data_IF_247014001975
#
_entry.id   IF_247014001975
#
_cell.length_a   1.000
_cell.length_b   1.000
_cell.length_c   1.000
_cell.angle_alpha   90.00
_cell.angle_beta   90.00
_cell.angle_gamma   90.00
#
_symmetry.space_group_name_H-M   'P 1'
#
loop_
_entity.id
_entity.type
_entity.pdbx_description
1 polymer ?
#
# COMPACT_ATOMS: atom_id res chain seq x y z
N UNK A 1 -3.37 13.80 -18.68
CA UNK A 1 -2.10 12.66 -18.27
C UNK A 1 -1.62 12.94 -16.90
N UNK A 2 -1.68 11.75 -15.87
CA UNK A 2 -1.20 11.93 -14.72
C UNK A 2 0.08 12.65 -14.22
N UNK A 3 0.84 12.94 -15.19
CA UNK A 3 1.71 13.48 -15.28
C UNK A 3 1.64 15.16 -15.43
N UNK A 4 0.82 15.49 -16.32
CA UNK A 4 0.28 16.89 -16.13
C UNK A 4 -0.45 17.13 -15.05
N UNK A 5 -1.42 16.54 -14.43
CA UNK A 5 -2.40 16.51 -13.15
C UNK A 5 -1.85 16.90 -12.12
N UNK A 6 0.05 16.37 -11.97
CA UNK A 6 0.60 15.98 -10.53
C UNK A 6 -0.51 15.51 -9.50
N UNK A 7 -1.19 14.43 -10.03
CA UNK A 7 -2.38 13.91 -9.20
C UNK A 7 -1.53 12.39 -8.76
N UNK A 8 -1.22 12.11 -7.85
CA UNK A 8 -0.78 10.65 -7.41
C UNK A 8 -1.47 9.50 -7.80
N UNK A 9 -0.70 8.32 -8.59
CA UNK A 9 -0.73 7.32 -9.64
C UNK A 9 -1.82 6.53 -8.24
N UNK A 10 -1.39 6.12 -7.43
CA UNK A 10 -2.56 5.59 -6.54
C UNK A 10 -2.87 6.52 -5.85
N UNK A 11 -4.83 7.03 -5.10
CA UNK A 11 -5.44 7.07 -4.10
C UNK A 11 -6.72 6.47 -4.25
N UNK A 12 -7.33 6.34 -2.65
CA UNK A 12 -8.12 5.86 -2.61
C UNK A 12 -9.40 6.54 -3.03
N UNK A 13 -10.30 6.33 -2.74
CA UNK A 13 -11.30 7.16 -3.30
C UNK A 13 -11.81 7.85 -2.15
N UNK A 14 -12.34 9.22 -2.10
CA UNK A 14 -12.68 10.23 -1.10
C UNK A 14 -14.35 10.22 -1.07
N UNK A 15 -14.56 10.66 0.07
CA UNK A 15 -15.71 10.86 0.74
C UNK A 15 -16.33 12.21 0.40
N UNK A 16 -17.37 12.48 -0.26
CA UNK A 16 -17.98 14.28 -0.04
C UNK A 16 -17.61 14.61 1.42
N UNK A 17 -17.57 15.95 1.97
CA UNK A 17 -17.60 16.79 3.26
C UNK A 17 -16.86 17.86 2.57
N UNK A 18 -17.40 18.55 4.02
CA UNK A 18 -16.03 20.00 4.12
C UNK A 18 -14.80 19.57 4.21
N UNK A 19 -14.07 20.39 4.03
CA UNK A 19 -12.57 20.21 4.13
C UNK A 19 -11.79 21.19 5.17
N UNK A 20 -11.28 21.30 6.40
CA UNK A 20 -10.35 21.56 6.87
C UNK A 20 -9.00 22.41 5.78
N UNK A 21 -8.50 21.11 5.03
CA UNK A 21 -7.55 22.09 3.78
C UNK A 21 -7.47 23.27 3.68
N UNK A 22 -8.04 23.71 3.15
CA UNK A 22 -8.41 25.37 2.19
C UNK A 22 -7.81 26.05 3.48
N UNK A 23 -8.11 26.49 4.89
CA UNK A 23 -7.75 26.95 6.46
C UNK A 23 -6.36 26.63 6.55
N UNK A 24 -6.13 25.33 6.88
CA UNK A 24 -4.41 25.28 6.58
C UNK A 24 -3.53 25.67 5.79
N UNK A 25 -4.08 25.73 3.88
CA UNK A 25 -3.37 26.41 3.01
C UNK A 25 -3.13 27.57 3.22
N UNK A 26 -4.18 28.34 3.79
CA UNK A 26 -4.38 30.05 4.02
C UNK A 26 -3.23 29.96 5.25
N UNK A 27 -3.66 29.53 6.59
CA UNK A 27 -3.00 29.22 7.53
C UNK A 27 -0.78 29.30 7.65
N UNK A 28 -0.81 28.31 6.40
CA UNK A 28 0.85 28.12 6.21
C UNK A 28 1.45 29.04 5.44
N UNK A 29 0.43 30.14 4.12
CA UNK A 29 0.94 31.44 3.64
C UNK A 29 0.95 32.61 4.65
N UNK A 30 0.22 32.39 5.61
CA UNK A 30 -0.11 33.72 6.42
C UNK A 30 1.33 33.58 7.96
N UNK A 31 1.22 32.29 8.52
CA UNK A 31 2.46 32.26 9.69
C UNK A 31 3.78 31.76 9.39
N UNK A 32 3.58 30.60 8.08
CA UNK A 32 5.50 30.04 6.99
C UNK A 32 5.69 30.63 6.47
N UNK A 33 4.62 31.99 5.77
CA UNK A 33 5.46 32.65 4.46
C UNK A 33 5.44 31.75 3.26
N UNK A 34 5.05 30.03 2.97
CA UNK A 34 5.05 29.81 2.46
C UNK A 34 3.70 28.95 1.47
N UNK A 35 3.91 29.26 0.21
CA UNK A 35 3.30 28.70 -0.51
C UNK A 35 3.13 27.31 -1.16
N UNK A 36 1.88 26.43 -0.09
CA UNK A 36 2.13 24.80 -0.31
C UNK A 36 1.93 24.98 -2.10
N UNK A 37 2.75 23.62 -2.42
CA UNK A 37 2.37 23.12 -3.41
C UNK A 37 0.82 22.13 -3.71
N UNK A 38 0.72 21.99 -4.87
CA UNK A 38 -0.68 21.40 -5.38
C UNK A 38 -0.53 20.25 -5.03
N UNK A 39 0.17 19.32 -4.74
CA UNK A 39 0.33 18.44 -4.14
C UNK A 39 -0.18 18.09 -2.24
N UNK A 40 0.33 19.34 -1.81
CA UNK A 40 0.79 19.04 -0.06
C UNK A 40 -1.10 19.81 0.10
N UNK A 41 -1.36 20.64 -0.44
CA UNK A 41 -2.46 21.43 -0.93
C UNK A 41 -3.60 20.09 -1.22
N UNK A 42 -3.63 19.14 -2.00
CA UNK A 42 -4.60 17.62 -2.14
C UNK A 42 -4.70 16.79 -0.96
N UNK A 43 -3.12 16.58 -0.83
CA UNK A 43 -3.28 15.71 0.85
C UNK A 43 -4.08 16.57 1.85
N UNK A 44 -4.21 18.27 2.11
CA UNK A 44 -4.78 18.71 3.37
C UNK A 44 -5.90 18.29 3.42
N UNK A 45 -6.64 18.57 1.91
CA UNK A 45 -7.85 18.39 1.57
C UNK A 45 -8.53 17.15 1.50
N UNK A 46 -7.76 16.13 1.54
CA UNK A 46 -8.29 15.07 1.74
C UNK A 46 -8.56 14.01 3.25
N UNK A 47 -7.63 14.31 3.04
CA UNK A 47 -6.73 13.92 4.87
C UNK A 47 -7.82 14.67 5.77
N UNK A 48 -7.85 15.95 5.99
CA UNK A 48 -8.82 16.51 6.63
C UNK A 48 -9.96 17.13 6.29
N UNK A 49 -10.73 15.94 5.72
CA UNK A 49 -12.28 15.92 5.11
C UNK A 49 -12.98 15.64 5.81
N UNK A 50 -14.47 16.16 6.19
CA UNK A 50 -15.12 16.04 7.63
C UNK A 50 -16.50 16.03 7.15
N UNK A 51 -17.74 15.81 7.87
CA UNK A 51 -18.60 15.24 7.90
C UNK A 51 -19.30 16.24 9.47
N UNK A 52 -20.08 17.48 9.72
CA UNK A 52 -20.50 17.86 10.78
C UNK A 52 -19.18 18.27 11.58
N UNK A 53 -17.87 18.12 11.31
CA UNK A 53 -16.56 18.27 12.15
C UNK A 53 -16.15 16.27 12.38
N UNK A 54 -16.79 16.00 12.17
CA UNK A 54 -16.08 14.67 12.10
C UNK A 54 -15.09 13.87 11.11
N UNK A 55 -14.02 13.97 11.05
CA UNK A 55 -13.23 13.44 10.54
C UNK A 55 -13.66 12.28 9.68
N UNK A 56 -13.74 12.33 7.73
CA UNK A 56 -14.03 10.93 7.11
C UNK A 56 -13.12 10.00 7.21
N UNK A 57 -11.72 10.46 7.92
CA UNK A 57 -10.29 9.03 7.66
C UNK A 57 -9.82 9.50 8.94
N UNK A 58 -9.57 8.20 9.65
CA UNK A 58 -8.89 8.03 10.76
C UNK A 58 -7.72 7.92 10.26
N UNK A 59 -7.21 7.55 8.81
CA UNK A 59 -6.13 7.10 9.20
C UNK A 59 -5.53 7.42 7.81
N UNK A 60 -4.61 8.42 7.45
CA UNK A 60 -3.93 9.26 6.27
C UNK A 60 -2.85 8.24 5.96
N UNK A 61 -2.21 7.57 5.01
CA UNK A 61 -1.11 7.11 4.37
C UNK A 61 -0.47 7.99 3.11
N UNK A 62 0.65 8.58 3.38
CA UNK A 62 0.57 9.53 2.35
C UNK A 62 2.60 9.37 1.68
N UNK A 63 2.60 8.60 0.48
CA UNK A 63 3.91 8.23 0.25
C UNK A 63 4.19 8.81 -1.11
N UNK A 64 5.77 9.24 -1.08
CA UNK A 64 6.10 10.44 -2.07
C UNK A 64 7.55 10.44 -1.86
N UNK A 65 8.02 10.52 -2.97
CA UNK A 65 9.93 10.72 -3.39
C UNK A 65 10.68 11.41 -2.17
N UNK A 66 11.86 11.02 -1.91
CA UNK A 66 12.40 12.30 -0.95
C UNK A 66 12.70 13.28 -0.76
N UNK A 67 12.86 14.76 -0.45
CA UNK A 67 12.85 15.66 -0.44
C UNK A 67 11.50 16.45 -1.10
N UNK A 68 10.70 16.25 -1.07
CA UNK A 68 9.31 16.48 -1.91
C UNK A 68 8.87 17.36 -1.12
N UNK A 69 9.13 17.67 -0.20
CA UNK A 69 8.32 19.12 0.94
C UNK A 69 7.62 18.49 1.99
N UNK A 70 7.62 16.99 2.60
CA UNK A 70 7.09 16.47 3.67
C UNK A 70 6.64 17.42 4.82
N UNK A 71 8.02 17.77 5.05
CA UNK A 71 8.10 18.35 6.41
C UNK A 71 7.30 19.83 6.31
N UNK A 72 7.34 20.81 5.26
CA UNK A 72 6.68 21.83 5.55
C UNK A 72 4.88 21.29 5.69
N UNK A 73 4.35 20.34 4.78
CA UNK A 73 3.01 20.54 4.70
C UNK A 73 2.62 19.97 6.67
N UNK A 74 3.43 19.13 6.82
CA UNK A 74 3.67 18.52 8.46
C UNK A 74 3.51 19.46 9.36
N UNK A 75 4.33 21.20 9.16
CA UNK A 75 4.25 22.01 9.80
C UNK A 75 3.19 22.82 9.69
N UNK A 76 2.70 22.86 8.43
CA UNK A 76 1.38 23.65 7.92
C UNK A 76 0.06 23.06 8.97
N UNK A 77 -0.07 21.73 8.82
CA UNK A 77 -1.01 20.96 9.85
C UNK A 77 -0.83 21.15 11.25
N UNK A 78 -0.15 21.29 11.86
CA UNK A 78 0.71 20.69 12.84
C UNK A 78 0.39 22.63 13.66
N UNK A 79 1.00 23.28 13.40
CA UNK A 79 0.60 25.10 13.21
C UNK A 79 -0.77 25.04 13.49
N UNK A 80 -1.79 24.70 12.67
CA UNK A 80 -2.79 25.19 12.20
C UNK A 80 -3.40 24.52 13.75
N UNK A 81 -3.72 23.21 13.82
CA UNK A 81 -4.37 22.32 14.27
C UNK A 81 -3.66 22.81 16.13
N UNK A 82 -2.66 23.80 16.60
CA UNK A 82 -2.22 23.88 17.90
C UNK A 82 -3.06 25.22 17.79
N UNK A 83 -3.51 25.94 16.98
CA UNK A 83 -3.45 27.26 17.38
C UNK A 83 -4.88 27.60 16.76
N UNK A 84 -5.43 27.04 15.56
CA UNK A 84 -6.85 27.23 15.62
C UNK A 84 -8.30 26.42 14.96
N UNK A 85 -7.39 24.97 15.48
CA UNK A 85 -8.24 23.92 15.37
C UNK A 85 -9.24 23.69 16.97
N UNK A 86 -8.65 24.26 17.83
CA UNK A 86 -9.21 23.70 18.98
C UNK A 86 -9.92 25.35 19.47
N UNK A 87 -9.82 26.22 18.34
CA UNK A 87 -11.18 27.02 19.27
C UNK A 87 -12.54 26.90 18.02
N UNK A 88 -12.36 26.18 17.09
CA UNK A 88 -13.41 25.49 16.39
C UNK A 88 -13.93 24.84 17.36
N UNK A 89 -13.44 23.25 18.14
CA UNK A 89 -14.00 22.64 18.62
C UNK A 89 -14.25 22.63 20.39
N UNK A 90 -13.27 23.60 20.53
CA UNK A 90 -13.68 24.33 21.88
C UNK A 90 -12.85 23.82 23.01
N UNK A 91 -12.09 23.08 22.66
CA UNK A 91 -11.52 22.34 23.70
C UNK A 91 -9.97 22.07 23.21
N UNK A 92 -9.11 22.02 23.95
CA UNK A 92 -7.41 21.71 23.89
C UNK A 92 -7.52 20.36 23.20
N UNK A 93 -6.07 20.13 22.23
CA UNK A 93 -5.65 19.20 21.81
C UNK A 93 -4.39 18.32 21.98
N UNK A 94 -4.38 17.34 21.74
CA UNK A 94 -2.60 16.65 21.96
C UNK A 94 -2.48 15.93 20.98
N UNK A 95 -0.98 16.69 20.20
CA UNK A 95 -0.51 16.17 19.13
C UNK A 95 0.88 15.87 19.25
N UNK A 96 0.86 14.10 18.82
CA UNK A 96 2.23 13.21 19.08
C UNK A 96 2.71 13.54 17.51
N UNK A 97 3.89 14.35 17.14
CA UNK A 97 5.28 13.94 16.07
C UNK A 97 6.22 12.41 16.61
N UNK A 98 6.20 11.45 15.41
CA UNK A 98 7.15 10.76 15.69
C UNK A 98 7.69 9.91 14.38
N UNK A 99 9.31 9.78 14.62
CA UNK A 99 10.14 9.32 12.90
C UNK A 99 11.02 8.32 13.68
N UNK A 100 11.52 7.63 13.11
CA UNK A 100 12.82 6.61 13.33
C UNK A 100 13.63 7.94 13.67
N UNK A 101 14.34 8.34 13.22
CA UNK A 101 15.08 9.59 13.49
C UNK A 101 14.73 10.76 13.83
N UNK A 102 15.07 10.88 14.91
CA UNK A 102 14.73 11.71 16.71
C UNK A 102 15.44 13.12 15.84
N UNK A 103 16.73 12.76 15.02
CA UNK A 103 17.23 14.37 14.84
C UNK A 103 16.60 14.93 13.79
N UNK A 104 16.20 14.42 12.75
CA UNK A 104 15.60 14.95 11.67
C UNK A 104 13.89 15.72 12.02
N UNK A 105 13.12 15.08 12.84
CA UNK A 105 12.04 15.35 13.75
C UNK A 105 11.80 16.44 15.04
N UNK A 106 13.04 16.85 14.97
CA UNK A 106 13.69 18.12 15.94
C UNK A 106 13.98 18.85 15.31
N UNK A 107 14.88 19.14 14.13
CA UNK A 107 15.30 19.83 12.95
C UNK A 107 13.68 20.43 13.07
N UNK A 108 12.75 19.77 12.14
CA UNK A 108 11.34 20.51 11.82
C UNK A 108 10.89 20.65 13.44
N UNK A 109 10.88 20.30 14.36
CA UNK A 109 10.27 20.84 15.62
C UNK A 109 10.64 22.21 16.06
N UNK A 110 11.94 22.59 15.94
CA UNK A 110 12.73 23.89 16.39
C UNK A 110 11.84 24.97 15.40
N UNK A 111 12.04 24.81 13.97
CA UNK A 111 11.79 25.92 12.89
C UNK A 111 10.05 26.21 13.44
N UNK A 112 8.93 25.40 13.62
CA UNK A 112 7.52 25.53 13.81
C UNK A 112 7.60 25.83 14.79
N UNK A 113 8.71 25.64 16.22
CA UNK A 113 8.24 26.09 17.82
C UNK A 113 8.23 27.56 17.48
N UNK A 114 10.27 27.69 17.44
CA UNK A 114 10.22 29.43 17.13
C UNK A 114 8.74 30.46 16.54
N UNK A 115 8.38 29.90 16.14
CA UNK A 115 6.96 30.73 15.02
C UNK A 115 5.93 30.52 16.02
N UNK A 116 5.79 29.59 16.71
CA UNK A 116 4.75 28.94 17.72
C UNK A 116 4.83 30.07 18.80
N UNK A 117 5.84 30.21 19.59
CA UNK A 117 6.64 30.74 20.50
C UNK A 117 6.43 32.55 20.23
N UNK A 118 7.01 32.87 19.20
CA UNK A 118 6.88 34.38 18.91
C UNK A 118 5.58 34.93 18.79
N UNK A 119 4.76 34.10 17.87
CA UNK A 119 3.64 34.97 17.19
C UNK A 119 2.37 34.10 18.33
N UNK A 120 2.31 32.74 18.62
CA UNK A 120 1.25 32.40 19.69
C UNK A 120 1.37 32.45 20.80
N UNK A 121 2.39 32.75 21.34
CA UNK A 121 2.63 32.72 23.17
C UNK A 121 2.91 31.46 23.45
N UNK A 122 3.07 30.26 23.11
CA UNK A 122 3.49 29.36 23.57
C UNK A 122 5.01 29.02 24.55
N UNK A 123 4.63 28.17 24.87
CA UNK A 123 6.06 27.48 25.94
C UNK A 123 6.66 26.67 25.23
N UNK A 124 8.22 26.85 24.78
CA UNK A 124 8.61 25.86 24.76
C UNK A 124 9.64 25.18 25.15
N UNK A 125 9.43 23.90 25.39
CA UNK A 125 10.69 23.02 26.32
C UNK A 125 11.51 22.24 25.10
N UNK A 126 13.01 22.62 24.76
CA UNK A 126 13.93 22.04 24.07
C UNK A 126 14.85 21.35 24.96
N UNK A 127 14.22 20.01 25.07
CA UNK A 127 15.70 18.81 26.48
C UNK A 127 15.53 18.01 25.63
N UNK A 128 16.78 17.16 25.77
CA UNK A 128 17.34 15.90 24.97
C UNK A 128 16.13 14.95 25.43
N UNK A 129 14.99 14.37 24.53
CA UNK A 129 14.23 13.67 24.04
C UNK A 129 12.85 13.88 25.16
N UNK A 130 12.79 15.35 25.10
CA UNK A 130 11.39 16.08 25.07
C UNK A 130 11.04 17.25 24.64
N UNK A 131 11.00 17.02 22.93
CA UNK A 131 10.99 18.68 22.64
C UNK A 131 9.01 18.26 22.49
N UNK A 132 9.01 19.36 23.36
CA UNK A 132 7.18 19.77 23.12
C UNK A 132 6.92 21.43 23.54
N UNK A 133 5.75 21.78 22.70
CA UNK A 133 4.58 22.78 22.40
C UNK A 133 3.90 23.08 23.47
N UNK A 134 3.98 24.04 24.66
CA UNK A 134 2.57 23.86 25.06
C UNK A 134 1.97 25.19 24.34
N UNK A 135 0.71 25.56 24.17
CA UNK A 135 -0.11 26.34 23.73
C UNK A 135 -1.09 27.13 25.27
N UNK A 136 -1.29 28.23 24.82
CA UNK A 136 -1.78 29.20 26.08
C UNK A 136 -3.41 28.37 26.51
N UNK A 137 -3.92 27.64 25.34
CA UNK A 137 -5.40 27.12 25.88
C UNK A 137 -5.50 25.41 26.32
N UNK A 138 -4.23 25.31 26.72
CA UNK A 138 -4.08 23.86 26.78
C UNK A 138 -3.32 22.75 26.05
N UNK A 139 -3.04 23.25 24.52
CA UNK A 139 -3.36 22.15 23.63
C UNK A 139 -1.73 22.03 23.51
N UNK A 140 -1.15 20.90 23.47
CA UNK A 140 0.24 20.27 23.68
C UNK A 140 0.74 19.30 22.26
N UNK A 141 1.70 20.02 21.38
CA UNK A 141 2.36 19.11 20.92
C UNK A 141 3.65 18.43 21.21
N UNK A 142 3.32 17.52 21.07
CA UNK A 142 5.05 16.29 21.58
C UNK A 142 5.57 15.75 20.70
N UNK A 143 7.10 15.81 20.46
CA UNK A 143 8.18 14.72 19.89
C UNK A 143 8.60 13.50 20.38
N UNK A 144 8.88 12.33 19.61
CA UNK A 144 8.99 11.44 20.76
C UNK A 144 9.47 10.59 19.47
N UNK A 145 10.71 10.17 19.04
CA UNK A 145 11.14 8.47 18.93
C UNK A 145 10.57 7.94 18.79
N UNK A 146 10.43 6.98 17.88
CA UNK A 146 9.23 5.73 17.52
C UNK A 146 9.78 4.55 18.49
N UNK A 147 10.63 4.23 19.65
CA UNK A 147 10.54 3.37 20.05
C UNK A 147 9.32 2.06 20.53
N UNK A 148 9.26 1.15 20.47
CA UNK A 148 8.13 0.45 21.03
C UNK A 148 7.93 0.65 22.45
N UNK A 149 8.51 1.32 23.05
CA UNK A 149 8.19 1.88 24.70
C UNK A 149 6.66 2.94 24.52
N UNK A 150 5.68 1.89 25.45
CA UNK A 150 4.43 3.12 25.54
C UNK A 150 4.69 4.31 25.48
N UNK A 151 3.68 5.11 24.57
CA UNK A 151 3.62 6.56 24.36
C UNK A 151 2.33 6.55 25.26
N UNK A 152 3.12 7.09 26.75
CA UNK A 152 2.08 7.18 27.63
C UNK A 152 1.00 8.75 27.33
N UNK A 153 -0.08 8.19 27.26
CA UNK A 153 -1.25 9.52 26.67
C UNK A 153 -2.26 8.80 25.63
N UNK A 154 -2.91 10.08 25.62
CA UNK A 154 -4.03 10.18 24.51
C UNK A 154 -4.20 11.28 23.51
N UNK A 155 -3.62 10.92 22.02
CA UNK A 155 -3.35 11.91 21.48
C UNK A 155 -4.69 11.86 20.12
N UNK A 156 -5.06 13.00 20.15
CA UNK A 156 -6.18 13.28 18.97
C UNK A 156 -5.63 13.12 17.59
N UNK A 157 -4.25 13.98 17.16
CA UNK A 157 -3.65 13.86 15.82
C UNK A 157 -2.54 13.15 16.69
N UNK A 158 -2.60 12.55 15.36
CA UNK A 158 -0.25 11.85 15.88
C UNK A 158 0.19 11.87 14.07
N UNK A 159 1.35 12.12 13.80
CA UNK A 159 2.51 12.37 13.01
C UNK A 159 3.30 11.23 12.73
N UNK A 160 3.32 10.65 12.04
CA UNK A 160 4.51 9.73 11.75
C UNK A 160 4.97 10.00 10.29
N UNK A 161 6.52 10.09 10.76
CA UNK A 161 7.18 10.08 9.24
C UNK A 161 8.25 9.59 9.33
N UNK A 162 8.60 8.97 8.17
CA UNK A 162 9.35 7.44 7.76
C UNK A 162 8.71 6.18 8.04
N UNK A 163 7.53 6.03 7.94
CA UNK A 163 7.00 4.54 7.83
C UNK A 163 7.70 3.65 7.80
N UNK A 164 8.25 3.59 6.82
CA UNK A 164 8.91 2.53 5.84
C UNK A 164 9.84 1.87 7.21
N UNK A 165 10.60 2.52 7.90
CA UNK A 165 11.24 2.21 9.28
C UNK A 165 10.43 1.77 10.40
N UNK A 166 9.00 2.16 10.52
CA UNK A 166 8.53 1.78 11.95
C UNK A 166 8.08 0.31 12.05
N UNK A 167 7.95 -0.08 13.22
CA UNK A 167 7.60 -1.32 13.43
C UNK A 167 6.27 -1.50 13.55
N UNK A 168 5.78 -2.86 13.92
CA UNK A 168 4.29 -2.98 14.29
C UNK A 168 4.02 -2.87 15.74
N UNK A 169 5.12 -3.14 16.61
CA UNK A 169 4.94 -2.57 17.85
C UNK A 169 5.03 -0.97 18.01
N UNK A 170 5.25 -0.83 17.17
CA UNK A 170 5.45 1.40 17.28
C UNK A 170 3.83 1.59 16.61
N UNK A 171 3.39 1.03 15.66
CA UNK A 171 1.93 1.82 15.22
C UNK A 171 1.52 0.94 15.69
N UNK A 172 1.38 -0.69 15.65
CA UNK A 172 -0.40 -1.10 15.86
C UNK A 172 -0.33 -1.62 17.76
N UNK A 173 0.93 -1.68 18.18
CA UNK A 173 1.16 -1.79 19.72
C UNK A 173 1.04 -0.32 20.45
N UNK A 174 1.22 1.01 19.87
CA UNK A 174 1.60 1.89 20.91
C UNK A 174 0.21 3.04 20.28
N UNK A 175 1.23 3.72 18.84
CA UNK A 175 -0.14 4.51 18.50
C UNK A 175 -1.31 4.36 18.18
N UNK A 176 -1.97 3.61 17.41
CA UNK A 176 -3.28 3.30 17.66
C UNK A 176 -3.90 2.97 18.75
N UNK A 177 -3.81 2.31 19.37
CA UNK A 177 -4.32 2.30 21.05
C UNK A 177 -4.80 3.56 22.03
N UNK A 178 -3.23 4.36 21.57
CA UNK A 178 -3.50 5.64 22.18
C UNK A 178 -4.54 6.66 21.72
N UNK A 179 -5.36 6.36 20.74
CA UNK A 179 -6.53 6.95 19.63
C UNK A 179 -7.87 6.57 19.94
N UNK A 180 -7.44 5.00 20.51
CA UNK A 180 -9.08 4.28 20.45
C UNK A 180 -10.19 4.84 21.75
N UNK A 181 -9.50 5.83 22.29
CA UNK A 181 -10.86 6.64 23.44
C UNK A 181 -10.72 7.73 22.95
N UNK A 182 -10.42 8.23 21.69
CA UNK A 182 -10.85 9.42 21.04
C UNK A 182 -12.00 9.78 20.21
N UNK A 183 -12.64 10.68 20.41
CA UNK A 183 -14.19 10.67 19.64
C UNK A 183 -13.46 11.27 17.70
N UNK A 184 -12.67 11.52 17.56
CA UNK A 184 -12.41 12.14 16.46
C UNK A 184 -10.76 12.76 16.33
N UNK A 185 -10.35 11.04 16.45
CA UNK A 185 -8.86 11.03 16.10
C UNK A 185 -8.61 11.22 14.49
N UNK A 186 -6.89 11.39 14.00
CA UNK A 186 -6.18 11.35 13.05
C UNK A 186 -5.37 11.09 13.14
N UNK A 187 -4.56 10.41 12.77
CA UNK A 187 -3.19 9.53 12.39
C UNK A 187 -2.64 10.18 10.76
N UNK A 188 -1.79 10.37 10.53
CA UNK A 188 -1.17 10.96 9.37
C UNK A 188 0.39 10.41 9.12
N UNK A 189 0.55 9.01 8.73
CA UNK A 189 1.48 8.45 8.27
C UNK A 189 2.38 9.01 6.92
N UNK A 190 3.35 9.87 6.70
CA UNK A 190 4.57 9.90 5.71
C UNK A 190 5.30 8.65 5.51
N UNK A 191 5.73 8.41 4.41
CA UNK A 191 6.94 7.96 3.84
C UNK A 191 7.56 7.75 2.75
N UNK A 192 8.70 7.41 2.28
CA UNK A 192 9.13 6.86 1.02
C UNK A 192 9.03 5.28 0.50
N UNK A 193 9.05 4.70 -0.54
CA UNK A 193 8.93 3.67 -0.67
C UNK A 193 9.83 2.58 0.41
N UNK A 194 9.17 1.28 1.08
CA UNK A 194 9.74 0.41 1.88
C UNK A 194 10.53 -0.21 0.74
N UNK A 195 11.27 -1.46 2.11
CA UNK A 195 11.59 -2.78 1.48
C UNK A 195 10.62 -4.10 2.10
N UNK A 196 11.46 -5.48 2.13
CA UNK A 196 10.96 -6.35 2.88
C UNK A 196 10.90 -6.16 4.19
N UNK A 197 11.54 -5.36 4.86
CA UNK A 197 11.26 -5.32 6.00
C UNK A 197 9.95 -4.52 6.83
N UNK A 198 9.67 -3.47 5.74
CA UNK A 198 8.85 -2.41 5.87
C UNK A 198 7.35 -3.10 6.34
N UNK A 199 7.16 -4.25 7.54
CA UNK A 199 5.86 -4.96 7.12
C UNK A 199 4.42 -3.91 7.69
N UNK A 200 4.33 -2.85 8.14
CA UNK A 200 3.98 -2.12 8.82
C UNK A 200 3.23 -1.14 7.44
N UNK A 201 4.42 -0.89 7.19
CA UNK A 201 3.38 0.24 5.28
C UNK A 201 3.19 -0.43 4.39
N UNK A 202 3.71 -2.21 4.45
CA UNK A 202 3.06 -3.22 3.44
C UNK A 202 1.77 -3.42 3.49
N UNK A 203 1.01 -3.99 4.84
CA UNK A 203 0.02 -4.21 5.64
C UNK A 203 -0.96 -2.90 5.29
N UNK A 204 -0.67 -1.62 5.19
CA UNK A 204 -1.33 -0.36 4.71
C UNK A 204 -1.58 -0.11 3.62
N UNK A 205 -0.23 -0.12 2.58
CA UNK A 205 -0.61 -0.27 1.63
C UNK A 205 -1.75 -1.18 0.97
N UNK A 206 -1.62 -2.31 0.99
CA UNK A 206 -2.20 -3.57 0.84
C UNK A 206 -3.61 -3.12 1.07
N UNK A 207 -3.94 -2.58 2.14
CA UNK A 207 -5.38 -2.33 2.28
C UNK A 207 -6.18 -1.17 1.57
N UNK A 208 -4.73 -0.09 1.32
CA UNK A 208 -5.14 1.31 0.34
C UNK A 208 -5.52 0.28 -1.01
N UNK A 209 -4.44 -0.55 -1.42
CA UNK A 209 -4.77 -1.20 -2.73
C UNK A 209 -6.10 -2.04 -2.97
N UNK A 210 -6.43 -2.55 -1.73
CA UNK A 210 -7.73 -3.23 -2.03
C UNK A 210 -9.16 -2.11 -1.97
N UNK A 211 -8.87 -1.15 -1.31
CA UNK A 211 -9.81 -0.50 -0.80
C UNK A 211 -10.17 0.74 -2.23
N UNK A 212 -9.03 1.01 -3.38
CA UNK A 212 -8.99 1.30 -4.59
C UNK A 212 -9.79 0.37 -5.70
N UNK A 213 -9.11 -0.63 -5.26
CA UNK A 213 -10.00 -2.04 -6.69
C UNK A 213 -11.37 -1.91 -6.24
N UNK A 214 -11.87 -1.74 -4.93
CA UNK A 214 -13.61 -1.69 -4.86
C UNK A 214 -14.11 -0.32 -4.76
N UNK A 215 -12.82 0.53 -5.22
CA UNK A 215 -14.16 1.82 -5.27
C UNK A 215 -14.78 2.55 -4.78
N UNK A 216 -14.68 1.88 -3.16
CA UNK A 216 -15.36 2.73 -2.17
C UNK A 216 -14.96 3.42 -1.04
N UNK A 217 -15.13 4.74 -0.67
CA UNK A 217 -14.37 5.14 0.59
C UNK A 217 -13.85 4.35 1.73
N UNK A 218 -13.29 4.42 2.78
CA UNK A 218 -12.66 3.89 3.94
C UNK A 218 -12.71 5.17 4.75
N UNK A 219 -11.99 4.58 6.16
CA UNK A 219 -11.53 5.16 7.38
C UNK A 219 -9.87 4.96 6.60
N UNK A 220 -9.43 4.64 5.77
CA UNK A 220 -8.25 4.87 5.09
C UNK A 220 -8.29 5.46 3.84
N UNK A 221 -7.41 6.67 4.02
CA UNK A 221 -6.91 7.62 2.77
C UNK A 221 -5.54 6.89 2.85
N UNK A 222 -5.52 6.60 1.03
CA UNK A 222 -3.64 6.47 0.94
C UNK A 222 -3.70 7.71 -0.64
N UNK A 223 -2.86 7.86 -0.61
CA UNK A 223 -2.13 8.66 -1.41
C UNK A 223 -0.80 8.69 -2.13
N UNK A 224 -0.34 7.65 -3.33
CA UNK A 224 0.88 7.46 -3.34
C UNK A 224 1.45 7.89 -4.87
N UNK A 225 2.32 8.87 -4.83
CA UNK A 225 3.45 9.48 -5.73
C UNK A 225 4.65 8.61 -6.25
N UNK A 226 4.34 7.65 -7.09
CA UNK A 226 5.48 6.45 -7.91
C UNK A 226 5.57 6.75 -9.25
N UNK A 227 6.89 5.96 -9.42
CA UNK A 227 6.57 6.07 -10.87
C UNK A 227 6.20 4.24 -10.86
N UNK A 228 5.44 3.77 -11.94
CA UNK A 228 5.01 2.33 -11.95
C UNK A 228 5.92 1.59 -11.79
N UNK A 229 6.11 0.30 -11.09
CA UNK A 229 6.41 -1.09 -10.81
C UNK A 229 7.17 -1.70 -12.04
N UNK A 230 8.16 -1.70 -12.40
CA UNK A 230 8.80 -1.98 -13.46
C UNK A 230 9.22 -1.50 -14.76
N UNK A 231 8.80 -0.06 -14.94
CA UNK A 231 9.15 1.03 -15.78
C UNK A 231 10.77 0.84 -15.75
N UNK A 232 11.30 0.90 -16.80
CA UNK A 232 12.91 1.72 -16.91
C UNK A 232 13.11 3.02 -15.97
N UNK A 233 13.61 2.87 -15.29
CA UNK A 233 14.14 4.37 -14.05
C UNK A 233 14.69 5.04 -14.61
N UNK A 234 15.89 4.60 -16.44
CA UNK A 234 16.17 5.96 -16.83
C UNK A 234 15.55 6.55 -17.45
N UNK A 235 14.15 6.19 -17.81
CA UNK A 235 12.82 7.10 -18.38
C UNK A 235 12.63 8.54 -17.70
N UNK A 236 13.69 9.71 -17.74
CA UNK A 236 13.05 10.77 -17.34
C UNK A 236 11.97 11.63 -17.34
N UNK A 237 10.92 10.91 -18.52
CA UNK A 237 9.36 11.55 -18.33
C UNK A 237 8.75 10.84 -17.28
N UNK A 238 8.79 10.19 -16.61
CA UNK A 238 8.28 9.51 -15.60
C UNK A 238 8.77 9.86 -14.49
N UNK A 239 9.89 10.71 -14.24
CA UNK A 239 10.22 10.89 -12.75
C UNK A 239 9.28 12.03 -12.38
N UNK A 240 8.41 12.63 -12.70
CA UNK A 240 7.61 13.56 -12.74
C UNK A 240 6.53 12.92 -11.26
N UNK A 241 6.04 11.41 -12.00
CA UNK A 241 5.09 11.02 -11.23
C UNK A 241 5.41 10.14 -9.43
N UNK A 242 6.48 10.69 -9.33
CA UNK A 242 7.13 10.24 -8.15
C UNK A 242 7.57 11.61 -7.54
N UNK A 243 7.80 12.84 -7.79
CA UNK A 243 8.58 13.30 -7.88
C UNK A 243 6.87 15.30 -7.72
N UNK A 244 6.26 15.35 -7.13
CA UNK A 244 5.58 16.80 -7.75
C UNK A 244 6.18 17.58 -7.21
N UNK A 245 7.35 17.84 -6.74
CA UNK A 245 8.00 18.98 -6.37
C UNK A 245 9.31 19.22 -7.41
N UNK A 246 9.35 18.45 -8.65
CA UNK A 246 9.87 18.69 -9.53
C UNK A 246 9.91 20.37 -10.45
N UNK A 247 11.15 20.64 -10.69
CA UNK A 247 10.78 22.01 -11.06
C UNK A 247 10.70 23.24 -9.98
N UNK A 248 10.59 22.65 -8.73
CA UNK A 248 10.12 23.88 -7.59
C UNK A 248 11.50 23.77 -6.46
N UNK A 249 11.11 22.66 -5.73
CA UNK A 249 12.41 22.50 -4.80
C UNK A 249 13.58 21.11 -5.44
N UNK A 250 13.27 20.54 -6.60
CA UNK A 250 13.67 19.34 -6.95
C UNK A 250 14.14 20.18 -8.45
N UNK A 251 15.54 19.80 -9.04
CA UNK A 251 15.65 19.98 -10.33
C UNK A 251 16.09 18.84 -11.06
N UNK A 252 15.60 18.83 -12.37
CA UNK A 252 15.93 17.35 -13.33
C UNK A 252 17.14 17.20 -13.13
N UNK A 253 18.36 18.28 -13.20
CA UNK A 253 19.97 17.60 -13.07
C UNK A 253 20.28 17.17 -11.91
N UNK A 254 19.76 17.27 -10.97
CA UNK A 254 19.66 17.15 -9.54
C UNK A 254 19.47 15.33 -9.66
N UNK A 255 18.30 14.91 -10.24
CA UNK A 255 17.70 13.79 -10.12
C UNK A 255 18.24 12.89 -11.04
N UNK A 256 18.72 13.35 -12.43
CA UNK A 256 19.64 13.04 -13.12
C UNK A 256 21.39 12.78 -12.45
N UNK A 257 21.36 13.45 -11.44
CA UNK A 257 22.81 12.77 -10.68
C UNK A 257 22.45 12.00 -9.86
N UNK A 258 21.45 11.77 -9.34
CA UNK A 258 21.38 10.91 -8.65
C UNK A 258 21.30 9.34 -9.49
N UNK A 259 20.64 9.47 -10.60
CA UNK A 259 20.11 8.10 -11.33
C UNK A 259 21.95 7.67 -11.97
N UNK A 260 22.46 8.46 -12.18
CA UNK A 260 23.88 8.48 -12.83
C UNK A 260 24.73 7.54 -11.26
N UNK A 261 24.25 7.75 -10.43
CA UNK A 261 24.71 6.61 -9.08
C UNK A 261 25.39 5.50 -9.37
N UNK A 262 26.12 4.41 -8.70
CA UNK A 262 26.03 2.89 -9.04
C UNK A 262 24.91 2.35 -8.76
N UNK A 263 24.26 2.56 -7.34
CA UNK A 263 23.28 2.41 -6.62
C UNK A 263 21.89 2.83 -7.16
N UNK A 264 21.60 1.64 -8.29
CA UNK A 264 20.28 1.73 -9.03
C UNK A 264 18.99 1.52 -7.75
N UNK A 265 18.99 0.71 -7.45
CA UNK A 265 18.07 0.29 -6.36
C UNK A 265 17.43 1.38 -5.11
N UNK A 266 18.90 2.07 -4.73
CA UNK A 266 18.56 2.82 -4.17
C UNK A 266 18.04 4.42 -4.69
N UNK A 267 18.32 4.75 -6.00
CA UNK A 267 17.52 5.64 -6.96
C UNK A 267 16.28 5.19 -7.13
N UNK A 268 15.82 4.23 -7.13
CA UNK A 268 14.51 3.61 -7.18
C UNK A 268 13.62 3.68 -6.16
N UNK A 269 14.17 3.52 -5.24
CA UNK A 269 13.61 4.15 -3.66
C UNK A 269 13.29 4.92 -3.53
N UNK A 270 14.51 6.20 -3.29
CA UNK A 270 14.21 7.02 -2.81
C UNK A 270 13.73 8.12 -3.57
N UNK A 271 14.07 7.88 -5.17
CA UNK A 271 13.55 9.50 -5.95
C UNK A 271 12.48 8.54 -7.11
N UNK A 272 12.40 7.69 -7.28
CA UNK A 272 10.53 6.86 -7.96
C UNK A 272 10.28 6.39 -7.17
N UNK A 273 10.09 6.24 -5.81
CA UNK A 273 9.29 5.90 -4.98
C UNK A 273 9.09 4.41 -5.01
N UNK A 274 9.82 3.68 -5.66
CA UNK A 274 9.20 2.48 -6.25
C UNK A 274 9.61 1.21 -5.09
N UNK A 275 8.63 0.21 -4.63
CA UNK A 275 9.25 -0.92 -4.57
C UNK A 275 9.65 -1.64 -5.22
N UNK A 276 11.09 -2.02 -5.26
CA UNK A 276 12.22 -2.72 -5.21
C UNK A 276 13.22 -3.46 -4.38
N UNK A 277 13.43 -4.96 -4.45
CA UNK A 277 14.22 -5.70 -4.09
C UNK A 277 15.65 -5.64 -5.14
N UNK A 278 16.49 -6.08 -4.21
CA UNK A 278 18.20 -6.34 -5.43
C UNK A 278 18.05 -7.88 -5.97
N UNK A 279 16.97 -8.53 -5.96
CA UNK A 279 16.74 -9.57 -6.58
C UNK A 279 16.04 -9.14 -8.11
N UNK A 280 16.11 -10.45 -8.68
CA UNK A 280 15.39 -10.09 -9.90
C UNK A 280 14.64 -10.23 -10.12
N UNK A 281 13.45 -9.17 -10.52
CA UNK A 281 11.95 -9.38 -11.01
C UNK A 281 11.30 -10.70 -11.78
N UNK A 282 10.44 -11.17 -11.75
CA UNK A 282 9.91 -12.33 -12.21
C UNK A 282 9.77 -11.94 -13.80
N UNK A 283 9.17 -10.65 -14.07
CA UNK A 283 8.43 -10.04 -15.78
C UNK A 283 9.48 -8.95 -15.83
N UNK A 284 9.77 -8.62 -17.01
CA UNK A 284 10.39 -7.48 -17.48
C UNK A 284 9.08 -6.26 -17.17
N UNK A 285 9.35 -4.61 -17.66
CA UNK A 285 8.93 -3.45 -17.18
C UNK A 285 7.86 -3.86 -18.42
N UNK A 286 6.38 -3.30 -17.86
CA UNK A 286 5.23 -2.92 -18.55
C UNK A 286 5.10 -4.21 -19.48
N UNK A 287 5.15 -5.92 -19.40
CA UNK A 287 4.80 -6.76 -19.80
C UNK A 287 3.23 -6.89 -19.26
N UNK A 288 3.15 -7.17 -17.56
CA UNK A 288 1.67 -6.89 -17.43
C UNK A 288 0.64 -5.97 -17.31
N UNK A 289 1.23 -4.95 -17.82
CA UNK A 289 -0.06 -3.65 -18.02
C UNK A 289 -0.23 -3.64 -19.27
N UNK A 290 0.15 -4.46 -20.29
CA UNK A 290 0.23 -4.95 -21.61
C UNK A 290 -1.05 -5.84 -21.90
N UNK A 291 -1.51 -6.75 -20.79
CA UNK A 291 -2.36 -7.65 -20.97
C UNK A 291 -3.70 -7.60 -20.48
N UNK A 292 -4.36 -6.00 -19.99
CA UNK A 292 -5.39 -5.72 -19.54
C UNK A 292 -6.69 -6.28 -20.82
N UNK A 293 -7.01 -6.32 -20.14
CA UNK A 293 -8.76 -6.75 -21.26
C UNK A 293 -10.11 -6.49 -20.36
N UNK A 294 -11.00 -5.43 -21.40
CA UNK A 294 -12.33 -4.87 -21.15
C UNK A 294 -13.30 -6.47 -21.30
N UNK A 295 -12.91 -7.63 -22.02
CA UNK A 295 -13.49 -8.82 -21.95
C UNK A 295 -13.91 -9.51 -21.27
N UNK A 296 -15.49 -10.00 -21.03
CA UNK A 296 -15.98 -10.63 -20.19
C UNK A 296 -15.18 -11.97 -19.10
N UNK A 297 -14.90 -12.09 -17.83
CA UNK A 297 -14.44 -13.53 -17.28
C UNK A 297 -14.92 -14.69 -17.68
N UNK A 298 -14.53 -15.50 -17.81
CA UNK A 298 -15.18 -16.35 -18.47
C UNK A 298 -15.30 -17.73 -17.21
N UNK A 299 -16.56 -18.40 -17.51
CA UNK A 299 -17.14 -19.21 -16.35
C UNK A 299 -16.25 -20.18 -16.17
N UNK A 300 -16.52 -20.73 -14.90
CA UNK A 300 -15.33 -22.07 -14.71
C UNK A 300 -14.26 -21.43 -14.45
N UNK A 301 -13.70 -22.51 -14.38
CA UNK A 301 -11.81 -22.20 -14.47
C UNK A 301 -11.25 -23.14 -13.08
N UNK A 302 -10.06 -22.39 -12.31
CA UNK A 302 -9.63 -22.99 -11.06
C UNK A 302 -9.82 -21.82 -10.66
N UNK A 303 -10.39 -21.49 -9.06
CA UNK A 303 -10.15 -20.89 -8.01
C UNK A 303 -9.11 -21.21 -7.12
N UNK A 304 -7.69 -20.77 -6.91
CA UNK A 304 -6.40 -20.78 -5.94
C UNK A 304 -6.78 -19.86 -5.14
N UNK A 305 -7.27 -20.59 -3.86
CA UNK A 305 -6.52 -19.67 -2.30
C UNK A 305 -5.50 -20.08 -1.55
N UNK A 306 -5.06 -19.20 -0.82
CA UNK A 306 -3.55 -19.05 -0.22
C UNK A 306 -4.13 -17.94 0.92
N UNK A 307 -3.21 -18.34 2.07
CA UNK A 307 -3.46 -17.39 3.41
C UNK A 307 -1.81 -16.73 3.08
N UNK A 308 -1.61 -15.48 3.95
CA UNK A 308 -0.09 -14.75 4.43
C UNK A 308 0.23 -15.54 4.86
N UNK A 309 1.74 -15.43 5.20
CA UNK A 309 2.57 -15.87 6.26
C UNK A 309 2.42 -15.77 7.07
N UNK A 310 1.86 -14.82 7.78
CA UNK A 310 1.06 -14.31 9.01
C UNK A 310 -0.44 -14.14 9.59
N UNK A 311 -1.36 -15.04 8.60
CA UNK A 311 -2.32 -15.85 8.60
C UNK A 311 -3.51 -14.39 8.92
N UNK A 312 -2.97 -13.24 8.79
CA UNK A 312 -3.96 -12.15 8.67
C UNK A 312 -4.74 -11.84 7.75
N UNK A 313 -4.21 -12.40 6.39
CA UNK A 313 -4.81 -12.28 4.95
C UNK A 313 -5.54 -13.80 4.14
N UNK A 314 -6.34 -14.16 3.52
CA UNK A 314 -6.98 -14.91 2.99
C UNK A 314 -7.08 -14.19 1.40
N UNK A 315 -6.64 -14.81 0.64
CA UNK A 315 -7.02 -14.45 -0.91
C UNK A 315 -7.08 -15.38 -1.63
N UNK A 316 -8.00 -15.60 -3.03
CA UNK A 316 -8.71 -16.37 -3.63
C UNK A 316 -8.14 -15.97 -5.17
N UNK A 317 -7.82 -15.86 -6.05
CA UNK A 317 -7.88 -16.00 -8.00
C UNK A 317 -8.08 -16.50 -8.75
N UNK A 318 -9.27 -16.73 -9.22
CA UNK A 318 -9.72 -17.59 -10.33
C UNK A 318 -9.05 -17.45 -11.62
N UNK A 319 -8.59 -18.28 -12.13
CA UNK A 319 -7.92 -18.29 -13.98
C UNK A 319 -8.87 -18.83 -14.76
N UNK A 320 -9.67 -18.75 -15.48
CA UNK A 320 -10.58 -19.54 -16.53
C UNK A 320 -9.99 -19.03 -17.98
N UNK A 321 -10.35 -20.52 -18.77
CA UNK A 321 -10.09 -20.32 -20.10
C UNK A 321 -10.76 -20.59 -20.98
N UNK A 322 -10.79 -19.18 -21.92
CA UNK A 322 -12.07 -18.69 -23.01
C UNK A 322 -12.00 -19.36 -24.78
N UNK A 323 -10.82 -20.86 -24.95
CA UNK A 323 -10.40 -21.38 -26.08
C UNK A 323 -9.09 -20.81 -26.37
N UNK A 324 -9.00 -19.89 -25.93
CA UNK A 324 -7.51 -18.77 -26.81
C UNK A 324 -6.60 -18.06 -25.43
N UNK A 325 -7.23 -17.83 -24.96
CA UNK A 325 -6.41 -17.35 -23.98
C UNK A 325 -7.28 -17.64 -22.09
N UNK A 326 -6.41 -17.39 -21.24
CA UNK A 326 -6.70 -17.78 -19.57
C UNK A 326 -6.79 -16.25 -18.98
N UNK A 327 -7.61 -15.74 -18.91
CA UNK A 327 -8.33 -14.63 -18.26
C UNK A 327 -8.51 -15.06 -16.94
N UNK A 328 -7.85 -14.04 -15.75
CA UNK A 328 -7.39 -13.95 -14.55
C UNK A 328 -7.82 -12.85 -13.70
N UNK A 329 -8.54 -12.89 -12.74
CA UNK A 329 -9.71 -12.44 -11.69
C UNK A 329 -9.28 -12.75 -10.26
N UNK A 330 -8.96 -11.33 -9.28
CA UNK A 330 -9.14 -11.62 -7.72
C UNK A 330 -10.89 -11.69 -7.65
N UNK A 331 -11.01 -13.02 -7.38
CA UNK A 331 -12.67 -13.01 -6.55
C UNK A 331 -12.25 -12.82 -5.18
N UNK A 332 -11.52 -12.94 -4.11
CA UNK A 332 -11.75 -12.37 -2.68
C UNK A 332 -10.71 -11.85 -2.53
N UNK A 333 -10.46 -11.22 -1.27
CA UNK A 333 -9.39 -10.53 -0.24
C UNK A 333 -9.99 -10.60 0.89
N UNK A 334 -9.88 -11.18 1.71
CA UNK A 334 -10.68 -11.62 3.25
C UNK A 334 -9.73 -11.75 4.19
N UNK A 335 -10.18 -10.71 5.77
CA UNK A 335 -8.94 -10.80 6.76
C UNK A 335 -9.43 -12.57 7.33
N UNK A 336 -10.16 -12.83 7.66
CA UNK A 336 -10.48 -14.22 8.56
C UNK A 336 -11.23 -15.33 7.32
N UNK A 337 -10.42 -16.75 7.98
CA UNK A 337 -10.66 -17.74 6.96
C UNK A 337 -12.19 -18.37 6.87
N UNK A 338 -13.76 -18.07 7.90
CA UNK A 338 -14.43 -18.18 7.95
C UNK A 338 -14.99 -16.96 6.77
N UNK A 339 -14.57 -15.92 6.48
CA UNK A 339 -15.00 -15.18 5.24
C UNK A 339 -14.52 -15.95 4.09
N UNK A 340 -13.49 -16.34 3.89
CA UNK A 340 -12.92 -16.45 2.77
C UNK A 340 -13.41 -17.92 2.43
N UNK A 341 -13.85 -19.14 3.10
CA UNK A 341 -14.80 -19.87 3.19
C UNK A 341 -16.21 -19.62 2.24
N UNK A 342 -16.69 -18.54 3.04
CA UNK A 342 -18.15 -18.25 2.37
C UNK A 342 -17.59 -17.59 0.76
N UNK A 343 -16.04 -17.14 0.59
CA UNK A 343 -15.79 -15.99 -0.61
C UNK A 343 -16.17 -17.77 -2.05
N UNK A 344 -15.79 -18.90 -1.21
CA UNK A 344 -14.80 -19.70 -1.81
C UNK A 344 -16.68 -20.63 -1.91
N UNK A 345 -17.07 -20.93 -1.23
CA UNK A 345 -18.80 -21.35 -1.58
C UNK A 345 -19.65 -20.30 -2.60
N UNK A 346 -19.50 -19.25 -2.35
CA UNK A 346 -20.13 -18.29 -3.46
C UNK A 346 -19.66 -18.55 -4.90
N UNK A 347 -18.27 -18.49 -4.98
CA UNK A 347 -17.39 -18.70 -6.29
C UNK A 347 -17.85 -20.08 -6.95
N UNK A 348 -17.63 -21.13 -6.24
CA UNK A 348 -18.17 -22.46 -6.35
C UNK A 348 -19.36 -22.69 -6.89
N UNK A 349 -20.24 -21.88 -6.09
CA UNK A 349 -21.77 -21.86 -6.30
C UNK A 349 -22.05 -21.23 -7.85
N UNK A 350 -21.72 -19.85 -7.88
CA UNK A 350 -21.70 -19.33 -9.50
C UNK A 350 -21.36 -19.98 -10.55
N UNK A 351 -20.12 -20.53 -10.31
CA UNK A 351 -19.05 -21.45 -11.20
C UNK A 351 -18.28 -22.76 -10.87
N UNK A 352 -18.44 -23.56 -12.10
CA UNK A 352 -18.24 -24.60 -12.00
C UNK A 352 -16.78 -24.85 -11.81
N UNK A 353 -16.10 -24.13 -10.58
CA UNK A 353 -14.31 -24.58 -10.85
C UNK A 353 -14.25 -25.83 -9.99
N UNK A 354 -12.59 -25.74 -10.24
CA UNK A 354 -12.09 -26.48 -9.49
C UNK A 354 -11.19 -25.74 -8.43
N UNK A 355 -11.27 -26.17 -7.12
CA UNK A 355 -10.63 -25.48 -6.11
C UNK A 355 -8.80 -25.88 -6.13
N UNK A 356 -7.98 -25.06 -5.79
CA UNK A 356 -6.35 -25.23 -5.91
C UNK A 356 -6.36 -24.46 -4.70
N UNK A 357 -6.04 -25.53 -3.35
CA UNK A 357 -5.79 -24.99 -1.95
C UNK A 357 -4.03 -24.94 -1.48
N UNK A 358 -3.72 -24.67 -0.73
CA UNK A 358 -2.63 -24.87 -0.01
C UNK A 358 -2.51 -25.46 1.17
N UNK A 359 -1.48 -26.82 1.36
CA UNK A 359 -1.52 -27.49 2.64
C UNK A 359 -2.32 -26.85 4.13
N UNK A 360 -2.21 -25.97 4.15
CA UNK A 360 -2.30 -25.06 5.69
C UNK A 360 -3.95 -25.22 5.86
N UNK A 361 -4.74 -24.79 4.39
CA UNK A 361 -6.00 -24.73 4.42
C UNK A 361 -6.23 -26.00 3.81
N UNK A 362 -5.99 -26.97 3.57
CA UNK A 362 -6.31 -28.21 3.11
C UNK A 362 -7.28 -29.20 4.40
N UNK A 363 -6.31 -28.84 5.58
CA UNK A 363 -7.04 -29.46 6.26
C UNK A 363 -8.35 -28.55 7.34
N UNK A 364 -8.84 -27.72 6.65
CA UNK A 364 -9.78 -27.25 7.09
C UNK A 364 -10.97 -26.66 6.14
N UNK A 365 -11.09 -27.93 5.02
CA UNK A 365 -11.65 -27.98 4.10
C UNK A 365 -13.23 -28.43 4.52
N UNK A 366 -14.45 -27.72 4.11
CA UNK A 366 -15.92 -27.62 4.40
C UNK A 366 -16.41 -28.36 3.13
N UNK A 367 -17.41 -28.99 4.29
CA UNK A 367 -18.13 -30.44 3.15
C UNK A 367 -18.27 -30.09 2.12
N UNK A 368 -19.27 -28.36 1.85
CA UNK A 368 -19.41 -27.97 0.24
C UNK A 368 -18.61 -28.28 -0.84
N UNK A 369 -17.23 -28.24 -0.70
CA UNK A 369 -16.21 -28.57 -1.29
C UNK A 369 -16.39 -29.51 -2.61
N UNK A 370 -16.87 -31.25 -1.67
CA UNK A 370 -17.39 -32.14 -2.46
C UNK A 370 -16.29 -32.63 -3.11
N UNK A 371 -14.87 -33.13 -2.80
CA UNK A 371 -13.44 -33.38 -3.08
C UNK A 371 -13.05 -32.90 -4.84
N UNK A 372 -14.02 -31.32 -4.97
CA UNK A 372 -13.27 -30.86 -6.58
C UNK A 372 -12.41 -29.77 -5.64
N UNK A 373 -11.04 -30.72 -5.45
CA UNK A 373 -10.08 -29.68 -5.31
C UNK A 373 -8.77 -30.36 -5.81
N UNK A 374 -7.44 -29.72 -5.63
CA UNK A 374 -6.09 -30.21 -5.78
C UNK A 374 -5.22 -29.56 -4.61
N UNK A 375 -4.38 -29.80 -4.05
CA UNK A 375 -3.35 -29.64 -2.99
C UNK A 375 -1.81 -29.12 -4.10
N UNK A 376 -2.14 -27.70 -3.45
CA UNK A 376 -0.57 -26.79 -4.75
C UNK A 376 0.28 -26.17 -3.28
N UNK A 377 1.30 -26.52 -3.60
CA UNK A 377 2.38 -25.84 -2.85
C UNK A 377 3.32 -25.52 -3.38
N UNK A 378 4.56 -25.46 -2.76
CA UNK A 378 6.02 -25.24 -3.22
C UNK A 378 6.55 -26.02 -4.51
N UNK A 379 6.55 -27.69 -4.62
CA UNK A 379 6.40 -28.04 -5.92
C UNK A 379 5.70 -27.98 -7.19
N UNK A 380 4.36 -27.53 -7.00
CA UNK A 380 3.83 -26.97 -7.77
C UNK A 380 4.20 -25.12 -8.47
N UNK A 381 4.36 -24.86 -7.74
CA UNK A 381 4.83 -23.44 -7.68
C UNK A 381 6.50 -23.66 -8.80
N UNK A 382 7.46 -23.99 -8.11
CA UNK A 382 8.55 -24.39 -8.82
C UNK A 382 8.59 -25.30 -10.11
N UNK A 383 7.31 -25.73 -10.42
CA UNK A 383 7.03 -26.60 -11.88
C UNK A 383 6.35 -25.90 -12.47
N UNK A 384 5.19 -24.87 -11.73
CA UNK A 384 4.70 -23.78 -13.10
C UNK A 384 4.84 -22.33 -13.47
N UNK A 385 6.16 -22.11 -12.78
CA UNK A 385 6.03 -20.40 -12.50
C UNK A 385 6.93 -20.22 -14.08
N UNK A 386 7.92 -21.20 -14.50
CA UNK A 386 8.28 -20.52 -15.48
C UNK A 386 7.32 -21.30 -16.57
N UNK A 387 6.20 -22.02 -16.55
CA UNK A 387 5.51 -22.28 -17.94
C UNK A 387 4.49 -20.90 -18.04
N UNK A 388 4.12 -20.43 -16.82
CA UNK A 388 2.98 -19.50 -16.74
C UNK A 388 3.93 -17.79 -16.87
N UNK A 389 5.36 -17.77 -16.94
CA UNK A 389 5.73 -16.50 -17.34
C UNK A 389 5.87 -16.78 -18.49
N UNK A 390 5.96 -17.88 -19.69
CA UNK A 390 6.40 -18.25 -20.66
C UNK A 390 4.82 -17.71 -21.36
N UNK A 391 3.78 -18.21 -20.47
CA UNK A 391 2.37 -17.93 -21.20
C UNK A 391 1.90 -16.23 -21.50
N UNK A 392 2.68 -15.53 -19.99
CA UNK A 392 2.30 -14.14 -20.21
C UNK A 392 3.17 -13.12 -21.19
N UNK A 393 4.49 -13.83 -21.48
CA UNK A 393 5.31 -13.23 -22.34
C UNK A 393 5.00 -13.51 -24.13
N UNK A 394 3.98 -14.55 -24.08
CA UNK A 394 3.55 -14.79 -25.19
C UNK A 394 2.01 -14.49 -25.38
N UNK A 395 1.27 -13.18 -24.34
CA UNK A 395 0.63 -13.12 -24.17
C UNK A 395 -1.19 -13.64 -24.30
N UNK A 396 -0.63 -14.67 -23.43
CA UNK A 396 -1.65 -15.79 -23.48
C UNK A 396 -1.90 -15.94 -22.06
N UNK A 397 -2.10 -14.86 -21.54
CA UNK A 397 -2.53 -14.72 -19.97
C UNK A 397 -3.36 -13.41 -20.09
N UNK A 398 -4.59 -12.60 -19.83
CA UNK A 398 -5.18 -11.52 -19.70
C UNK A 398 -5.93 -11.42 -18.14
N UNK A 399 -5.92 -9.89 -17.88
CA UNK A 399 -6.34 -9.66 -16.48
C UNK A 399 -7.29 -8.67 -16.51
N UNK A 400 -8.13 -8.21 -15.40
CA UNK A 400 -8.97 -6.97 -15.89
C UNK A 400 -8.89 -5.86 -14.88
N UNK A 401 -7.69 -5.39 -14.96
CA UNK A 401 -6.84 -4.01 -14.41
C UNK A 401 -6.92 -4.30 -12.85
N UNK A 402 -7.50 -4.99 -11.93
CA UNK A 402 -7.08 -4.69 -10.48
C UNK A 402 -5.29 -4.57 -10.04
N UNK A 403 -5.89 -3.07 -9.19
CA UNK A 403 -4.30 -2.91 -8.82
C UNK A 403 -3.42 -3.44 -7.98
N UNK A 404 -4.24 -4.29 -7.51
CA UNK A 404 -3.68 -5.04 -6.16
C UNK A 404 -2.74 -6.30 -6.92
N UNK A 405 -3.66 -6.90 -7.99
CA UNK A 405 -2.46 -7.74 -8.32
C UNK A 405 -1.59 -7.17 -9.07
N UNK A 406 -1.52 -6.45 -10.14
CA UNK A 406 -0.70 -5.78 -10.76
C UNK A 406 0.74 -5.11 -9.76
N UNK A 407 0.42 -5.24 -8.69
CA UNK A 407 0.86 -4.77 -7.53
C UNK A 407 1.66 -6.18 -6.77
N UNK A 408 1.39 -6.96 -7.07
CA UNK A 408 2.11 -8.41 -6.94
C UNK A 408 2.48 -8.92 -7.56
N UNK A 409 2.11 -8.96 -8.84
CA UNK A 409 2.55 -9.87 -10.00
C UNK A 409 4.38 -8.87 -10.42
N UNK A 410 4.06 -7.48 -10.26
CA UNK A 410 5.36 -6.25 -10.73
C UNK A 410 6.41 -6.65 -9.50
N UNK A 411 5.91 -6.69 -8.08
CA UNK A 411 7.37 -7.01 -7.01
C UNK A 411 7.32 -8.43 -7.14
N UNK A 412 7.11 -9.19 -7.65
CA UNK A 412 7.30 -10.68 -7.50
C UNK A 412 8.46 -11.07 -8.11
N UNK A 413 9.89 -11.49 -7.28
CA UNK A 413 11.11 -11.81 -7.18
C UNK A 413 11.03 -13.40 -7.40
N UNK A 414 12.21 -14.17 -8.65
CA UNK A 414 12.21 -14.67 -9.20
C UNK A 414 13.72 -15.72 -8.64
N UNK A 415 13.41 -16.38 -7.96
CA UNK A 415 14.87 -17.12 -7.48
C UNK A 415 15.45 -18.07 -8.30
N UNK A 416 16.23 -18.54 -8.71
CA UNK A 416 17.02 -19.67 -9.59
C UNK A 416 17.54 -20.70 -8.15
N UNK A 417 16.96 -21.69 -8.63
CA UNK A 417 17.28 -22.57 -7.52
C UNK A 417 18.15 -24.03 -8.52
N UNK A 418 18.37 -25.15 -7.67
CA UNK A 418 18.85 -26.39 -8.55
C UNK A 418 18.17 -26.97 -9.14
N UNK A 419 16.59 -26.72 -8.73
CA UNK A 419 15.87 -27.75 -9.37
C UNK A 419 14.49 -26.62 -10.53
N UNK A 420 15.36 -25.51 -10.62
CA UNK A 420 14.61 -24.58 -11.78
C UNK A 420 14.30 -23.35 -11.20
N UNK A 421 13.83 -22.46 -11.21
CA UNK A 421 13.20 -21.17 -11.12
C UNK A 421 11.85 -21.17 -10.31
N UNK A 422 11.64 -20.31 -9.28
CA UNK A 422 10.12 -19.99 -8.81
C UNK A 422 10.49 -18.91 -7.72
N UNK A 423 9.01 -18.15 -7.48
CA UNK A 423 8.81 -17.25 -6.59
C UNK A 423 8.89 -17.20 -5.39
N UNK A 424 9.37 -16.08 -5.03
CA UNK A 424 10.01 -16.28 -3.58
C UNK A 424 9.70 -14.96 -3.19
N UNK A 425 8.49 -15.19 -1.62
CA UNK A 425 8.06 -14.49 -0.83
C UNK A 425 8.72 -13.93 -0.23
N UNK A 426 9.63 -14.55 0.17
CA UNK A 426 11.00 -13.48 1.29
C UNK A 426 11.83 -12.79 0.41
N UNK A 427 12.15 -12.28 -0.80
CA UNK A 427 13.10 -11.72 -1.45
C UNK A 427 12.27 -10.92 -2.15
N UNK A 428 10.43 -10.45 -1.91
CA UNK A 428 9.56 -9.84 -2.38
C UNK A 428 9.80 -9.14 -1.89
N UNK A 429 9.58 -7.57 -2.28
CA UNK A 429 9.56 -6.26 -1.66
C UNK A 429 8.08 -5.72 -1.00
N UNK A 430 7.63 -7.04 -0.44
CA UNK A 430 6.00 -6.62 -0.14
C UNK A 430 4.98 -8.52 -0.85
N UNK A 431 4.24 -8.55 -0.15
CA UNK A 431 2.81 -9.62 -0.10
C UNK A 431 2.86 -10.10 -1.60
N UNK A 432 3.28 -11.34 -2.41
CA UNK A 432 3.35 -12.00 -3.39
C UNK A 432 2.13 -13.22 -3.95
N UNK A 433 1.11 -13.19 -2.53
CA UNK A 433 0.30 -14.44 -2.43
C UNK A 433 -0.81 -14.45 -3.78
N UNK A 434 -1.33 -13.52 -4.08
CA UNK A 434 -1.96 -13.29 -5.89
C UNK A 434 -1.58 -13.81 -7.03
N UNK A 435 0.08 -13.58 -6.63
CA UNK A 435 1.01 -13.89 -8.06
C UNK A 435 0.86 -15.18 -7.63
N UNK A 436 1.21 -15.90 -6.85
CA UNK A 436 1.08 -17.62 -6.54
C UNK A 436 -0.03 -18.16 -6.72
N UNK A 437 -1.22 -17.74 -6.36
CA UNK A 437 -2.50 -18.37 -6.81
C UNK A 437 -2.84 -18.15 -8.28
N UNK A 438 -2.40 -16.78 -8.85
CA UNK A 438 -2.17 -17.13 -10.54
C UNK A 438 -1.34 -17.90 -11.07
N UNK A 439 0.09 -18.15 -10.66
CA UNK A 439 1.02 -19.42 -11.46
C UNK A 439 0.25 -20.70 -10.95
N UNK A 440 -0.27 -21.13 -9.60
CA UNK A 440 -1.61 -22.20 -9.78
C UNK A 440 -2.89 -22.70 -10.78
N UNK A 441 -3.43 -21.19 -10.80
CA UNK A 441 -4.64 -21.68 -11.21
C UNK A 441 -4.18 -21.48 -12.51
N UNK A 442 -3.51 -20.76 -13.41
CA UNK A 442 -2.97 -20.31 -15.02
C UNK A 442 -2.78 -21.77 -15.37
N UNK A 443 -1.82 -22.26 -14.76
CA UNK A 443 -0.82 -23.58 -15.46
C UNK A 443 -1.76 -24.51 -14.78
N UNK A 444 -3.21 -24.75 -14.23
CA UNK A 444 -3.95 -25.97 -14.01
C UNK A 444 -4.82 -25.89 -15.04
N UNK A 445 -5.47 -24.74 -15.41
CA UNK A 445 -6.51 -24.26 -16.23
C UNK A 445 -6.20 -24.61 -17.73
N UNK A 446 -4.63 -24.03 -17.94
CA UNK A 446 -4.17 -24.64 -19.47
C UNK A 446 -3.75 -25.99 -19.79
N UNK A 447 -3.53 -26.89 -18.72
CA UNK A 447 -3.75 -28.57 -19.12
C UNK A 447 -5.26 -28.72 -19.91
N UNK A 448 -4.65 -29.23 -21.05
CA UNK A 448 -5.48 -30.05 -21.71
C UNK A 448 -6.11 -31.04 -20.62
N UNK A 449 -7.58 -30.96 -20.86
CA UNK A 449 -8.18 -31.74 -19.87
C UNK A 449 -7.70 -33.58 -20.44
N UNK A 450 -7.60 -34.14 -20.06
CA UNK A 450 -6.98 -35.78 -20.39
C UNK A 450 -8.40 -36.22 -20.61
N UNK A 451 -8.84 -36.66 -21.13
CA UNK A 451 -10.11 -37.12 -21.72
C UNK A 451 -9.69 -38.83 -21.33
N UNK A 452 -10.40 -38.68 -20.16
CA UNK A 452 -9.97 -40.53 -19.72
C UNK A 452 -11.26 -40.99 -20.52
N UNK A 453 -10.50 -41.95 -21.37
CA UNK A 453 -10.85 -42.55 -22.13
C UNK A 453 -11.69 -43.89 -21.31
N UNK A 454 -13.01 -44.12 -20.86
CA UNK A 454 -13.76 -44.62 -20.20
C UNK A 454 -13.02 -45.99 -20.55
N UNK A 455 -12.72 -47.06 -19.61
CA UNK A 455 -11.75 -48.56 -20.47
C UNK A 455 -13.62 -49.00 -20.56
N UNK A 456 -13.16 -49.69 -21.67
CA UNK A 456 -13.88 -50.64 -21.96
C UNK A 456 -13.74 -51.80 -21.25
N UNK A 457 -14.16 -52.67 -20.42
CA UNK A 457 -14.21 -54.02 -20.01
C UNK A 457 -14.68 -55.05 -20.86
N UNK A 458 -14.20 -54.91 -21.97
CA UNK A 458 -14.98 -56.44 -22.38
C UNK A 458 -14.73 -57.56 -21.93
N UNK A 459 -15.61 -57.76 -20.86
CA UNK A 459 -16.20 -59.15 -20.40
C UNK A 459 -15.98 -60.44 -21.72
N UNK A 460 -15.27 -60.96 -21.48
CA UNK A 460 -14.73 -61.94 -22.02
C UNK A 460 -15.91 -63.48 -21.51
N UNK A 461 -17.19 -63.28 -22.40
CA UNK A 461 -18.41 -64.65 -21.77
C UNK A 461 -17.98 -66.14 -22.14
#
# INVERSE_FOLDING_TARGET
SLIESGLPRLRTPVSGGNSYGPEIVAWAEAQLQVELMPWQQLVLENCFTHVAGRFVHRTGLVSVARQNGKTTLLEAAIGWLLTVYPQIIGKPVNILSTAHDLGLAVESFHALADILEERFGCKITRAYGRNQVNAPDGSVWKVSASTGKKHGGTWDFIFGDELWALSEAAVFGALRPSQIAVPNPLMLLFSTAGDESSRVFQQLREQGLQIIDRGTPSDLYMAEWSVPPGMDPGVAELWPLANPALGKTITLEALQSAHNAPDKVQFMRAHLNQWVSAAGSWLEPGVWAGLETADPMPAGGVLAIETSIDDSRFVGVRCAFDGTRVHVKVEFITDTETAAWTEVERVMTDHAVTLAVTPSLEIHLPPFTNKRFTVVGYAELLKFTSLVRTMILEERVQHHGEQILAEHVNRAVLVKTVQGAVLSSQKSPGPIELTRCLVWAAAMVSKPVRNQRPLLVVGRG
#
